data_IF_146089276344
#
_entry.id   IF_146089276344
#
_cell.length_a   1.000
_cell.length_b   1.000
_cell.length_c   1.000
_cell.angle_alpha   90.00
_cell.angle_beta   90.00
_cell.angle_gamma   90.00
#
_symmetry.space_group_name_H-M   'P 1'
#
loop_
_entity.id
_entity.type
_entity.pdbx_description
1 polymer ?
#
# COMPACT_ATOMS: atom_id res chain seq x y z
N UNK A 1 -1.09 11.34 -25.79
CA UNK A 1 -1.88 11.66 -24.74
C UNK A 1 -1.13 9.84 -23.66
N UNK A 2 0.02 10.36 -23.57
CA UNK A 2 0.59 8.85 -22.28
C UNK A 2 -0.39 9.13 -21.28
N UNK A 3 -1.20 7.69 -20.79
CA UNK A 3 -1.53 7.89 -19.34
C UNK A 3 -0.39 7.30 -18.76
N UNK A 4 -0.08 8.62 -17.57
CA UNK A 4 0.57 8.96 -16.75
C UNK A 4 0.04 8.03 -15.62
N UNK A 5 1.14 6.92 -15.65
CA UNK A 5 0.36 5.56 -15.31
C UNK A 5 -0.11 5.93 -13.81
N UNK A 6 -1.17 6.04 -13.18
CA UNK A 6 -1.91 6.59 -11.92
C UNK A 6 -0.44 5.39 -10.65
N UNK A 7 0.30 6.17 -10.36
CA UNK A 7 1.11 5.38 -9.58
C UNK A 7 -0.04 5.48 -8.10
N UNK A 8 -0.55 3.95 -8.60
CA UNK A 8 -1.83 3.76 -7.85
C UNK A 8 -1.00 3.15 -6.21
N UNK A 9 -0.30 4.10 -5.92
CA UNK A 9 0.54 4.38 -3.98
C UNK A 9 -1.07 3.08 -3.49
N UNK A 10 -0.24 2.72 -1.84
CA UNK A 10 -0.98 2.26 -1.16
C UNK A 10 -2.02 2.90 -0.65
N UNK A 11 -3.13 1.93 -0.95
CA UNK A 11 -4.54 2.50 -0.31
C UNK A 11 -5.33 2.29 0.90
N UNK A 12 -5.21 3.05 2.27
CA UNK A 12 -5.29 2.75 3.67
C UNK A 12 -6.38 2.50 4.13
N UNK A 13 -7.48 2.73 2.78
CA UNK A 13 -8.82 2.14 3.39
C UNK A 13 -8.82 0.89 2.15
N UNK A 14 -9.39 -0.25 2.62
CA UNK A 14 -9.95 -0.86 1.70
C UNK A 14 -11.11 -0.39 0.56
N UNK A 15 -11.05 -0.33 -0.28
CA UNK A 15 -11.90 0.46 -0.98
C UNK A 15 -13.57 -0.85 -1.25
N UNK A 16 -12.79 -1.87 -0.69
CA UNK A 16 -13.65 -3.59 -1.55
C UNK A 16 -14.70 -3.38 -0.01
N UNK A 17 -14.24 -3.48 0.95
CA UNK A 17 -14.72 -3.46 2.27
C UNK A 17 -14.61 -2.46 3.68
N UNK A 18 -13.97 -1.62 3.21
CA UNK A 18 -13.71 -0.42 4.51
C UNK A 18 -12.49 -0.64 5.38
N UNK A 19 -12.24 -2.22 5.65
CA UNK A 19 -11.44 -2.84 6.71
C UNK A 19 -9.94 -1.62 6.16
N UNK A 20 -9.36 -1.20 7.20
CA UNK A 20 -7.75 -0.63 7.86
C UNK A 20 -6.87 -2.08 7.49
N UNK A 21 -6.95 -3.06 7.51
CA UNK A 21 -6.20 -4.00 8.09
C UNK A 21 -4.95 -4.16 7.12
N UNK A 22 -4.24 -4.66 6.74
CA UNK A 22 -3.69 -5.40 5.52
C UNK A 22 -3.10 -6.92 6.40
N UNK A 23 -2.78 -7.70 5.64
CA UNK A 23 -2.07 -8.78 5.91
C UNK A 23 -0.48 -8.44 5.94
N UNK A 24 -0.13 -9.80 6.79
CA UNK A 24 1.27 -9.57 7.20
C UNK A 24 2.19 -10.23 5.61
N UNK A 25 3.01 -9.27 5.71
CA UNK A 25 4.50 -9.37 4.53
C UNK A 25 5.55 -9.64 5.19
N UNK A 26 6.16 -10.66 4.50
CA UNK A 26 7.84 -10.62 5.21
C UNK A 26 8.46 -9.84 4.79
N UNK A 27 8.99 -8.84 5.45
CA UNK A 27 10.24 -7.69 5.19
C UNK A 27 11.18 -7.52 4.58
N UNK A 28 11.25 -9.10 3.94
CA UNK A 28 12.37 -8.84 3.18
C UNK A 28 12.27 -9.63 1.79
N UNK A 29 10.48 -9.69 1.33
CA UNK A 29 10.07 -9.86 -0.07
C UNK A 29 10.29 -8.57 -0.93
N UNK A 30 10.60 -9.29 -1.99
CA UNK A 30 10.55 -8.48 -3.38
C UNK A 30 9.41 -7.49 -3.33
N UNK A 31 10.04 -6.24 -3.45
CA UNK A 31 9.41 -4.95 -3.46
C UNK A 31 7.90 -5.06 -4.37
N UNK A 32 8.12 -5.84 -5.34
CA UNK A 32 6.68 -5.79 -5.95
C UNK A 32 5.40 -6.63 -5.50
N UNK A 33 6.04 -7.58 -4.35
CA UNK A 33 4.95 -8.50 -3.65
C UNK A 33 3.36 -7.54 -3.42
N UNK A 34 2.52 -8.17 -3.46
CA UNK A 34 1.59 -7.80 -3.80
C UNK A 34 0.76 -7.61 -2.17
N UNK A 35 0.33 -6.21 -1.37
CA UNK A 35 -0.10 -6.18 -0.43
C UNK A 35 -1.65 -6.51 -0.25
N UNK A 36 -2.34 -7.39 0.31
CA UNK A 36 -3.33 -7.70 0.68
C UNK A 36 -4.67 -7.20 1.55
N UNK A 37 -5.90 -6.84 1.47
CA UNK A 37 -6.42 -6.66 2.81
C UNK A 37 -6.80 -7.69 3.86
N UNK A 38 -6.51 -8.07 4.86
CA UNK A 38 -6.65 -8.66 6.16
C UNK A 38 -8.04 -8.89 6.13
N UNK A 39 -9.09 -8.40 5.00
CA UNK A 39 -10.36 -8.96 5.28
C UNK A 39 -10.63 -9.57 4.66
N UNK A 40 -11.14 -8.92 3.21
CA UNK A 40 -11.65 -9.40 1.80
C UNK A 40 -10.45 -10.22 1.02
N UNK A 41 -9.33 -9.62 1.39
CA UNK A 41 -7.99 -10.13 0.64
C UNK A 41 -7.88 -9.73 -0.98
N UNK A 42 -8.55 -8.63 -1.23
CA UNK A 42 -8.07 -7.41 -1.98
C UNK A 42 -6.75 -7.14 -2.04
N UNK A 43 -6.32 -6.83 -3.49
CA UNK A 43 -5.08 -6.51 -3.51
C UNK A 43 -5.09 -4.75 -3.27
N UNK A 44 -4.35 -3.61 -2.82
CA UNK A 44 -4.51 -2.73 -2.35
C UNK A 44 -3.28 -1.95 -2.84
N UNK A 45 -1.92 -2.59 -3.14
CA UNK A 45 -0.99 -2.03 -4.10
C UNK A 45 0.42 -2.93 -3.43
N UNK A 46 1.38 -2.63 -4.19
CA UNK A 46 2.42 -3.43 -3.76
C UNK A 46 3.43 -3.35 -2.20
N UNK A 47 4.16 -3.91 -2.04
CA UNK A 47 5.58 -3.52 -0.68
C UNK A 47 6.58 -2.48 -0.93
N UNK A 48 6.52 -2.22 -2.59
CA UNK A 48 7.20 -0.63 -3.00
C UNK A 48 5.86 0.05 -2.27
N UNK A 49 4.69 0.01 -2.90
CA UNK A 49 4.02 1.06 -2.44
C UNK A 49 3.46 1.76 -0.84
N UNK A 50 3.88 0.46 0.02
CA UNK A 50 3.30 0.40 1.72
C UNK A 50 4.95 1.02 1.84
N UNK A 51 6.14 0.62 1.26
CA UNK A 51 7.41 1.73 1.63
C UNK A 51 7.29 3.04 1.53
N UNK A 52 6.92 3.44 0.21
CA UNK A 52 6.44 5.01 -0.25
C UNK A 52 5.87 6.29 0.78
N UNK A 53 4.30 4.82 0.78
CA UNK A 53 3.54 5.73 2.13
C UNK A 53 4.05 5.86 3.70
N UNK A 54 4.79 4.63 4.34
CA UNK A 54 5.41 5.06 5.43
C UNK A 54 6.71 6.19 5.16
N UNK A 55 7.08 6.40 4.09
CA UNK A 55 8.29 7.69 3.94
C UNK A 55 7.75 8.68 3.99
N UNK A 56 6.74 8.94 3.01
CA UNK A 56 5.75 10.08 3.31
C UNK A 56 5.40 10.58 4.50
N UNK A 57 4.50 9.80 5.52
CA UNK A 57 4.12 10.03 6.40
C UNK A 57 5.31 10.47 7.29
N UNK A 58 6.89 10.21 7.50
CA UNK A 58 7.66 10.21 8.26
C UNK A 58 8.06 11.75 7.85
N UNK A 59 7.75 12.60 6.77
CA UNK A 59 7.70 14.07 6.42
C UNK A 59 7.00 14.91 6.82
N UNK A 60 5.53 14.04 6.85
CA UNK A 60 4.72 14.76 7.48
C UNK A 60 4.04 14.97 8.81
N UNK A 61 4.96 14.51 9.92
CA UNK A 61 5.03 14.49 11.53
C UNK A 61 6.26 14.70 11.64
N UNK A 62 6.95 15.76 11.69
CA UNK A 62 8.18 16.44 12.33
C UNK A 62 7.89 16.80 14.12
N UNK A 63 8.17 15.72 14.71
CA UNK A 63 7.97 16.32 15.87
C UNK A 63 9.06 17.21 16.96
#
# INVERSE_FOLDING_TARGET
MTDIGKQSGLKIVCEACGSLSIKPVDPAAPDATPIHCGRCNTVRGTLADLHDLARRSTDVFEF
#
